data_IF_797581022971
#
_entry.id   IF_797581022971
#
_cell.length_a   1.000
_cell.length_b   1.000
_cell.length_c   1.000
_cell.angle_alpha   90.00
_cell.angle_beta   90.00
_cell.angle_gamma   90.00
#
_symmetry.space_group_name_H-M   'P 1'
#
loop_
_entity.id
_entity.type
_entity.pdbx_description
1 polymer ?
#
# COMPACT_ATOMS: atom_id res chain seq x y z
N UNK A 1 -4.54 10.07 8.55
CA UNK A 1 -6.15 10.11 8.89
C UNK A 1 -5.93 10.12 10.56
N UNK A 2 -6.84 11.06 11.13
CA UNK A 2 -7.12 10.98 12.40
C UNK A 2 -7.21 9.35 13.44
N UNK A 3 -6.18 9.70 14.20
CA UNK A 3 -5.69 8.22 15.13
C UNK A 3 -7.50 7.83 16.15
N UNK A 4 -7.94 9.30 16.36
CA UNK A 4 -9.04 8.78 17.31
C UNK A 4 -10.60 8.26 16.66
N UNK A 5 -10.44 8.81 15.47
CA UNK A 5 -11.33 8.37 14.72
C UNK A 5 -11.86 7.43 13.87
N UNK A 6 -10.15 6.31 13.54
CA UNK A 6 -9.99 5.60 12.61
C UNK A 6 -10.75 5.71 11.33
N UNK A 7 -10.96 6.68 11.07
CA UNK A 7 -12.10 6.58 9.48
C UNK A 7 -11.71 5.61 8.56
N UNK A 8 -12.28 5.17 8.05
CA UNK A 8 -11.36 4.84 6.65
C UNK A 8 -11.02 5.79 5.77
N UNK A 9 -9.58 5.27 5.37
CA UNK A 9 -8.47 6.10 4.95
C UNK A 9 -8.40 6.08 3.58
N UNK A 10 -9.18 6.02 2.34
CA UNK A 10 -9.66 6.12 1.39
C UNK A 10 -8.76 6.83 0.20
N UNK A 11 -8.50 7.74 0.16
CA UNK A 11 -8.31 8.99 -0.05
C UNK A 11 -6.59 8.12 -0.21
N UNK A 12 -6.06 7.82 1.01
CA UNK A 12 -4.49 7.72 1.29
C UNK A 12 -4.02 6.67 1.01
N UNK A 13 -5.20 5.04 1.10
CA UNK A 13 -5.13 4.01 0.43
C UNK A 13 -4.81 4.20 -0.90
N UNK A 14 -5.62 5.11 -1.73
CA UNK A 14 -5.41 5.71 -3.59
C UNK A 14 -4.01 5.70 -3.60
N UNK A 15 -3.41 7.32 -3.07
CA UNK A 15 -2.64 7.93 -2.74
C UNK A 15 -1.03 6.81 -3.04
N UNK A 16 -1.04 5.98 -2.23
CA UNK A 16 -0.26 4.91 -2.07
C UNK A 16 -0.22 3.87 -3.23
N UNK A 17 -1.64 3.32 -3.69
CA UNK A 17 -1.33 2.76 -4.72
C UNK A 17 -0.70 3.36 -5.72
N UNK A 18 -1.28 4.18 -6.27
CA UNK A 18 -0.49 5.70 -7.29
C UNK A 18 0.95 5.48 -6.51
N UNK A 19 1.53 6.43 -5.84
CA UNK A 19 3.06 5.63 -5.92
C UNK A 19 4.00 4.44 -5.51
N UNK A 20 3.29 3.22 -5.34
CA UNK A 20 3.47 1.79 -5.24
C UNK A 20 3.99 1.90 -7.04
N UNK A 21 2.64 2.02 -7.82
CA UNK A 21 2.60 2.00 -9.05
C UNK A 21 3.87 2.22 -9.97
N UNK A 22 4.46 3.77 -9.27
CA UNK A 22 5.29 4.95 -10.61
C UNK A 22 6.74 4.03 -9.60
N UNK A 23 6.64 3.36 -8.36
CA UNK A 23 7.16 2.40 -8.18
C UNK A 23 8.06 1.29 -8.56
N UNK A 24 7.21 1.14 -9.76
CA UNK A 24 7.04 -0.16 -10.20
C UNK A 24 6.54 -1.11 -9.49
N UNK A 25 6.01 -0.80 -8.25
CA UNK A 25 5.02 -2.51 -7.79
C UNK A 25 3.38 -1.77 -7.78
N UNK A 26 3.01 -3.05 -8.40
CA UNK A 26 1.61 -3.22 -8.56
C UNK A 26 0.56 -3.62 -7.35
N UNK A 27 0.16 -2.89 -6.83
CA UNK A 27 -0.52 -3.55 -5.76
C UNK A 27 -2.53 -2.61 -5.36
N UNK A 28 -3.13 -3.60 -5.14
CA UNK A 28 -4.39 -3.29 -5.32
C UNK A 28 -4.95 -2.27 -4.22
N UNK A 29 -6.30 -1.80 -3.78
CA UNK A 29 -7.08 -1.35 -3.15
C UNK A 29 -8.45 -2.27 -3.08
N UNK A 30 -9.02 -2.25 -2.05
CA UNK A 30 -10.51 -3.60 -1.87
C UNK A 30 -11.34 -3.30 -0.30
N UNK A 31 -12.01 -4.20 -0.68
CA UNK A 31 -13.33 -3.42 0.64
C UNK A 31 -14.24 -2.12 0.31
N UNK A 32 -14.87 -2.65 0.78
CA UNK A 32 -16.09 -1.86 0.72
C UNK A 32 -16.02 -0.46 0.50
N UNK A 33 -15.06 0.51 1.34
CA UNK A 33 -14.61 1.48 1.89
C UNK A 33 -13.42 1.94 0.89
N UNK A 34 -12.98 0.78 0.09
CA UNK A 34 -12.14 1.33 -1.04
C UNK A 34 -10.54 1.29 -0.17
N UNK A 35 -10.58 1.25 0.93
CA UNK A 35 -9.62 1.59 2.35
C UNK A 35 -8.41 0.38 2.49
N UNK A 36 -8.46 -1.11 2.29
CA UNK A 36 -7.76 -1.62 2.44
C UNK A 36 -6.94 -1.75 1.16
N UNK A 37 -5.51 -1.78 1.43
CA UNK A 37 -4.46 -2.40 0.59
C UNK A 37 -4.26 -3.75 0.23
N UNK A 38 -4.32 -4.29 -1.05
CA UNK A 38 -4.03 -5.69 -1.54
C UNK A 38 -2.61 -6.04 -2.02
N UNK A 39 -2.37 -7.20 -1.53
CA UNK A 39 -0.83 -7.65 -2.13
C UNK A 39 -0.70 -8.78 -2.54
N UNK A 40 -1.26 -8.97 -3.57
CA UNK A 40 -1.75 -10.44 -4.03
C UNK A 40 -0.29 -11.02 -5.59
N UNK A 41 0.64 -11.37 -4.67
CA UNK A 41 2.29 -11.85 -5.89
C UNK A 41 1.90 -13.06 -6.28
N UNK A 42 2.56 -13.13 -6.91
CA UNK A 42 2.69 -14.81 -7.83
C UNK A 42 3.31 -15.96 -6.87
N UNK A 43 2.64 -16.97 -6.65
CA UNK A 43 3.65 -17.83 -5.43
C UNK A 43 5.30 -18.27 -5.82
N UNK A 44 5.97 -17.33 -6.38
CA UNK A 44 6.77 -17.64 -6.96
C UNK A 44 8.23 -17.10 -6.94
N UNK A 45 7.38 -15.60 -5.69
CA UNK A 45 7.86 -14.33 -4.70
C UNK A 45 9.14 -14.70 -3.82
N UNK A 46 10.48 -14.15 -4.01
CA UNK A 46 11.40 -14.27 -2.96
C UNK A 46 11.01 -13.74 -2.14
N UNK A 47 11.93 -13.64 -0.74
CA UNK A 47 12.22 -13.03 0.00
C UNK A 47 12.68 -11.37 0.26
N UNK A 48 13.75 -11.51 -0.34
CA UNK A 48 14.43 -10.17 -1.17
C UNK A 48 13.22 -9.50 -1.84
N UNK A 49 12.66 -10.04 -2.79
CA UNK A 49 11.27 -9.24 -3.63
C UNK A 49 10.37 -8.82 -2.61
N UNK A 50 9.91 -9.59 -1.69
CA UNK A 50 9.01 -8.98 -0.58
C UNK A 50 9.71 -7.98 0.55
N UNK A 51 11.09 -7.92 0.79
CA UNK A 51 11.28 -7.31 1.56
C UNK A 51 11.37 -5.62 0.81
N UNK A 52 12.16 -5.67 -0.89
CA UNK A 52 11.63 -4.76 -1.49
C UNK A 52 10.49 -4.13 -1.83
N UNK A 53 9.45 -4.51 -1.67
CA UNK A 53 8.19 -4.19 -1.53
C UNK A 53 7.78 -3.54 -0.15
N UNK A 54 8.16 -4.46 0.86
CA UNK A 54 7.99 -3.93 2.38
C UNK A 54 8.40 -2.26 2.67
N UNK A 55 9.88 -2.42 1.72
CA UNK A 55 10.76 -0.76 1.81
C UNK A 55 10.43 0.26 1.27
N UNK A 56 9.37 0.29 0.01
CA UNK A 56 9.41 0.84 -0.93
C UNK A 56 7.57 1.35 -0.14
N UNK A 57 6.93 0.07 0.30
CA UNK A 57 5.87 0.76 1.14
C UNK A 57 5.76 1.47 2.16
N UNK A 58 7.03 1.42 3.25
CA UNK A 58 7.34 1.96 4.69
C UNK A 58 7.68 3.47 4.14
N UNK A 59 8.19 3.50 3.19
CA UNK A 59 8.89 4.84 2.69
C UNK A 59 7.63 5.70 2.39
N UNK A 60 6.78 4.83 1.00
CA UNK A 60 5.58 5.62 1.14
C UNK A 60 4.72 6.10 1.91
N UNK A 61 4.77 5.29 3.34
CA UNK A 61 3.81 5.62 4.28
C UNK A 61 4.63 6.48 5.07
N UNK A 62 5.84 6.40 5.13
CA UNK A 62 6.52 7.80 5.72
C UNK A 62 6.09 9.53 5.00
N UNK A 63 5.95 9.81 3.35
CA UNK A 63 5.84 10.36 2.80
C UNK A 63 4.29 10.84 3.01
N UNK A 64 3.23 10.16 3.16
CA UNK A 64 2.24 10.02 3.85
C UNK A 64 1.85 10.74 5.18
N UNK A 65 3.07 10.64 5.69
CA UNK A 65 2.74 10.54 6.99
C UNK A 65 3.30 12.11 7.78
#
# INVERSE_FOLDING_TARGET
KDRATKAPAREEASMIKSKMLERGIIIGTGGIRKNVLRIQPPLMLTADQADQLLENLESVFKELG
#
